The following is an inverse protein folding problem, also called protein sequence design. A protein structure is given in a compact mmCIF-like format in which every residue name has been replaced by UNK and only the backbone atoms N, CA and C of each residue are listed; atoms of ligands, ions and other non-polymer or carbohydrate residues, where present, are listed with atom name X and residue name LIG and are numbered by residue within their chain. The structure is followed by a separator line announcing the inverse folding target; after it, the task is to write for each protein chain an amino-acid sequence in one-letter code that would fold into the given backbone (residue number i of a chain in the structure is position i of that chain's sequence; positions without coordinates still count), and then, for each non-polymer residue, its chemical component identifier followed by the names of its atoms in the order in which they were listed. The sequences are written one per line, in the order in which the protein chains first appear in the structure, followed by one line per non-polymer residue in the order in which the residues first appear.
data_IF_141831976573
#
_entry.id   IF_141831976573
#
_cell.length_a   1.000
_cell.length_b   1.000
_cell.length_c   1.000
_cell.angle_alpha   90.00
_cell.angle_beta   90.00
_cell.angle_gamma   90.00
#
_symmetry.space_group_name_H-M   'P 1'
#
loop_
_entity.id
_entity.type
_entity.pdbx_description
1 polymer ?
#
# COMPACT_ATOMS: atom_id res chain seq x y z
N UNK A 1 13.82 -32.77 -6.45
CA UNK A 1 14.03 -31.80 -5.96
C UNK A 1 14.29 -31.00 -7.34
N UNK A 2 13.83 -29.24 -7.46
CA UNK A 2 14.33 -28.77 -8.27
C UNK A 2 15.75 -28.04 -8.01
N UNK A 3 16.51 -27.74 -8.17
CA UNK A 3 17.62 -26.78 -7.25
C UNK A 3 16.94 -25.26 -7.06
N UNK A 4 16.82 -25.19 -5.45
CA UNK A 4 16.61 -23.59 -5.28
C UNK A 4 17.19 -22.20 -6.21
N UNK A 5 16.76 -21.65 -6.68
CA UNK A 5 17.94 -20.53 -7.27
C UNK A 5 17.51 -19.56 -6.21
N UNK A 6 18.82 -19.40 -5.40
CA UNK A 6 18.75 -18.33 -4.68
C UNK A 6 19.60 -16.87 -4.98
N UNK A 7 19.88 -16.70 -6.47
CA UNK A 7 19.84 -15.98 -7.08
C UNK A 7 18.67 -15.28 -7.99
N UNK A 8 17.77 -15.74 -7.23
CA UNK A 8 16.41 -15.07 -8.07
C UNK A 8 16.21 -13.37 -8.44
N UNK A 9 15.47 -13.53 -9.24
CA UNK A 9 14.85 -12.34 -9.86
C UNK A 9 14.14 -12.53 -10.42
N UNK A 10 12.80 -10.86 -10.40
CA UNK A 10 12.13 -10.87 -11.32
C UNK A 10 12.17 -11.27 -12.98
N UNK A 11 11.09 -11.62 -13.75
CA UNK A 11 11.54 -12.13 -14.95
C UNK A 11 10.07 -10.63 -15.71
N UNK A 12 9.50 -10.00 -14.86
CA UNK A 12 8.81 -8.89 -15.55
C UNK A 12 9.00 -7.47 -14.87
N UNK A 13 9.33 -6.27 -15.36
CA UNK A 13 9.40 -5.24 -14.41
C UNK A 13 8.32 -4.96 -13.05
N UNK A 14 9.00 -4.41 -11.69
CA UNK A 14 8.31 -4.55 -10.49
C UNK A 14 8.25 -3.08 -9.97
N UNK A 15 6.99 -2.86 -9.68
CA UNK A 15 6.88 -1.63 -8.64
C UNK A 15 6.03 -1.91 -7.72
N UNK A 16 6.91 -1.78 -6.61
CA UNK A 16 6.38 -2.21 -4.94
C UNK A 16 5.18 -1.28 -4.50
N UNK A 17 4.37 -1.40 -4.33
CA UNK A 17 3.21 -0.42 -3.84
C UNK A 17 3.18 -0.42 -2.53
N UNK A 18 4.19 -0.52 -1.08
CA UNK A 18 3.80 -0.38 0.01
C UNK A 18 5.32 -0.80 0.67
N UNK A 19 5.66 0.27 0.82
CA UNK A 19 7.42 0.79 1.14
C UNK A 19 7.68 1.96 2.29
N UNK A 20 7.62 1.70 3.16
CA UNK A 20 8.30 2.29 4.23
C UNK A 20 9.52 3.02 3.96
N UNK A 21 9.39 4.37 4.38
CA UNK A 21 11.10 5.27 3.97
C UNK A 21 10.93 5.93 5.03
N UNK A 22 12.37 5.84 5.98
CA UNK A 22 12.62 6.90 7.18
C UNK A 22 12.20 6.39 8.28
N UNK A 23 12.64 6.41 9.06
CA UNK A 23 12.96 6.20 10.86
C UNK A 23 11.46 6.16 11.04
N UNK A 24 10.95 4.81 11.84
CA UNK A 24 9.88 4.58 12.54
C UNK A 24 10.11 4.78 13.93
N UNK A 25 9.21 5.51 14.93
CA UNK A 25 9.43 5.57 16.36
C UNK A 25 8.71 4.50 17.17
N UNK A 26 8.11 3.57 16.89
CA UNK A 26 7.67 2.08 17.29
C UNK A 26 8.39 1.34 17.27
N UNK A 27 9.32 0.90 16.40
CA UNK A 27 10.43 0.14 16.69
C UNK A 27 11.53 0.75 15.15
N UNK A 28 13.20 -0.73 15.81
CA UNK A 28 13.81 -0.49 14.85
C UNK A 28 13.44 -0.96 13.87
N UNK A 29 14.26 -0.62 12.67
CA UNK A 29 13.80 -1.57 10.96
C UNK A 29 15.85 -1.20 10.92
N UNK A 30 15.89 -2.53 10.00
CA UNK A 30 17.64 -2.59 9.70
C UNK A 30 17.53 -1.57 8.69
N UNK A 31 16.92 -0.82 7.88
CA UNK A 31 16.97 -0.46 6.64
C UNK A 31 15.85 0.84 6.67
N UNK A 32 16.05 2.25 6.79
CA UNK A 32 15.45 3.12 6.98
C UNK A 32 16.02 4.77 5.94
N UNK A 33 16.82 4.81 5.33
CA UNK A 33 17.68 5.55 4.49
C UNK A 33 17.42 5.15 2.91
N UNK A 34 17.63 6.50 2.24
CA UNK A 34 17.07 5.95 0.71
C UNK A 34 18.13 5.10 0.30
N UNK A 35 19.40 5.75 0.53
CA UNK A 35 20.35 4.32 -0.45
C UNK A 35 20.04 3.20 0.18
N UNK A 36 20.14 2.24 1.70
CA UNK A 36 19.89 1.46 2.22
C UNK A 36 18.27 0.52 1.40
N UNK A 37 17.10 1.62 0.80
CA UNK A 37 16.38 1.00 0.34
C UNK A 37 16.50 0.70 -1.32
N UNK A 38 16.97 1.26 -1.97
CA UNK A 38 17.70 1.24 -3.25
C UNK A 38 18.37 0.19 -3.27
N UNK A 39 19.66 -0.38 -2.74
CA UNK A 39 20.34 -1.59 -2.36
C UNK A 39 19.04 -2.46 -2.61
N UNK A 40 18.24 -2.48 -1.28
CA UNK A 40 17.71 -3.37 -1.26
C UNK A 40 16.47 -4.32 -2.37
N UNK A 41 15.92 -3.04 -2.84
CA UNK A 41 15.57 -2.88 -4.48
C UNK A 41 16.23 -3.57 -5.38
N UNK A 42 17.52 -3.38 -5.57
CA UNK A 42 18.44 -3.62 -6.39
C UNK A 42 18.77 -5.15 -6.13
N UNK A 43 19.35 -5.88 -5.04
CA UNK A 43 18.76 -6.99 -4.73
C UNK A 43 18.06 -7.60 -5.04
N UNK A 44 16.70 -7.27 -4.89
CA UNK A 44 15.10 -7.84 -5.10
C UNK A 44 15.11 -7.94 -6.54
N UNK A 45 15.53 -7.15 -7.13
CA UNK A 45 14.90 -6.59 -8.65
C UNK A 45 13.72 -5.98 -8.94
N UNK A 46 13.54 -4.92 -7.98
CA UNK A 46 12.41 -3.88 -8.00
C UNK A 46 12.82 -2.59 -8.54
N UNK A 47 11.97 -2.37 -9.63
CA UNK A 47 12.62 -1.17 -10.08
C UNK A 47 12.24 -0.08 -9.81
N UNK A 48 10.79 0.56 -9.01
CA UNK A 48 10.23 1.30 -8.52
C UNK A 48 9.79 0.96 -7.21
N UNK A 49 9.12 2.41 -6.17
CA UNK A 49 8.70 2.00 -5.01
C UNK A 49 8.08 3.08 -4.14
N UNK A 50 6.69 2.91 -4.18
CA UNK A 50 5.53 3.56 -3.66
C UNK A 50 5.73 3.96 -2.31
N UNK A 51 6.38 4.78 -1.73
CA UNK A 51 6.94 5.24 -0.64
C UNK A 51 6.09 6.00 -0.08
N UNK A 52 5.85 5.86 1.47
CA UNK A 52 5.93 6.55 2.43
C UNK A 52 6.54 6.91 4.00
N UNK A 53 6.21 7.84 4.57
CA UNK A 53 7.32 8.07 5.60
C UNK A 53 6.54 7.75 6.87
N UNK A 54 6.94 6.66 7.61
CA UNK A 54 6.19 6.42 8.91
C UNK A 54 6.20 7.38 9.85
N UNK A 55 6.56 8.14 9.95
CA UNK A 55 6.35 9.64 10.68
C UNK A 55 4.89 10.45 10.21
N UNK A 56 4.81 10.32 8.96
CA UNK A 56 3.55 11.40 8.62
C UNK A 56 2.85 10.16 8.78
N UNK A 57 2.62 9.12 8.80
CA UNK A 57 1.71 8.05 9.08
C UNK A 57 1.36 7.70 10.40
N UNK A 58 2.45 8.10 11.52
CA UNK A 58 2.08 7.65 12.94
C UNK A 58 2.35 9.15 13.88
N UNK A 59 2.66 10.02 13.42
CA UNK A 59 3.02 11.06 14.60
C UNK A 59 2.38 12.10 13.30
N UNK A 60 3.41 13.07 12.67
CA UNK A 60 2.77 14.25 12.15
C UNK A 60 2.80 14.59 10.62
N UNK A 61 1.77 14.17 10.13
CA UNK A 61 1.45 13.46 8.53
C UNK A 61 2.37 14.90 7.68
N UNK A 62 2.03 16.49 8.34
CA UNK A 62 2.82 17.35 7.71
C UNK A 62 4.53 17.53 7.65
N UNK A 63 5.01 17.35 8.77
CA UNK A 63 6.46 17.08 8.89
C UNK A 63 7.13 15.69 8.00
N UNK A 64 6.35 14.51 8.20
CA UNK A 64 6.54 13.64 8.03
C UNK A 64 6.38 13.51 5.96
N UNK A 65 5.57 14.26 5.88
CA UNK A 65 5.42 14.59 3.90
C UNK A 65 6.59 15.41 3.42
N UNK A 66 7.15 16.63 4.15
CA UNK A 66 8.00 17.19 3.69
C UNK A 66 9.26 16.75 3.61
N UNK A 67 10.10 15.72 5.21
CA UNK A 67 10.88 14.64 5.34
C UNK A 67 11.37 13.44 4.36
N UNK A 68 9.49 12.93 3.66
CA UNK A 68 9.74 12.41 2.80
C UNK A 68 10.20 12.69 1.37
N UNK A 69 9.63 13.93 0.81
CA UNK A 69 9.92 14.28 -0.03
C UNK A 69 11.44 15.27 -0.12
N UNK A 70 12.21 15.40 0.43
CA UNK A 70 13.54 15.84 1.27
C UNK A 70 14.24 14.20 0.91
N UNK A 71 13.93 13.35 1.08
CA UNK A 71 14.52 11.81 1.25
C UNK A 71 14.73 11.55 0.20
N UNK A 72 13.62 11.58 -0.55
CA UNK A 72 13.83 11.04 -1.98
C UNK A 72 14.15 12.30 -3.53
N UNK A 73 14.81 13.29 -2.96
CA UNK A 73 14.80 14.51 -3.77
C UNK A 73 16.41 14.00 -4.87
N UNK A 74 15.61 13.93 -5.79
CA UNK A 74 16.52 13.22 -7.28
C UNK A 74 16.42 12.07 -7.50
N UNK A 75 15.70 11.00 -6.65
CA UNK A 75 15.58 9.58 -6.80
C UNK A 75 14.36 9.25 -7.38
N UNK A 76 14.27 8.95 -9.05
CA UNK A 76 13.22 8.78 -9.55
C UNK A 76 12.73 7.15 -9.60
N UNK A 77 13.12 6.31 -9.12
CA UNK A 77 12.44 5.23 -8.68
C UNK A 77 11.64 5.51 -7.22
N UNK A 78 11.41 6.59 -6.58
CA UNK A 78 10.44 6.52 -5.30
C UNK A 78 9.55 7.15 -5.99
N UNK A 79 8.09 6.95 -5.60
CA UNK A 79 6.88 7.66 -6.50
C UNK A 79 6.05 8.02 -4.56
N UNK A 80 6.21 9.13 -4.20
CA UNK A 80 5.56 9.64 -2.97
C UNK A 80 4.09 8.80 -3.30
N UNK A 81 3.64 8.67 -1.73
CA UNK A 81 2.64 8.51 -1.53
C UNK A 81 2.67 9.21 0.09
N UNK A 82 1.24 10.28 0.09
CA UNK A 82 1.03 11.00 1.49
C UNK A 82 0.46 10.36 2.68
N UNK A 83 0.91 10.63 3.56
CA UNK A 83 0.01 10.08 4.47
C UNK A 83 -0.96 11.30 5.16
N UNK A 84 -2.30 10.99 5.86
CA UNK A 84 -3.29 11.94 6.22
C UNK A 84 -3.90 11.57 7.54
N UNK A 85 -3.99 12.43 8.36
CA UNK A 85 -5.24 12.49 9.84
C UNK A 85 -6.02 12.84 9.20
N UNK A 86 -7.18 12.43 8.83
CA UNK A 86 -8.19 13.23 8.41
C UNK A 86 -8.96 13.68 9.82
N UNK A 87 -8.43 13.47 10.62
CA UNK A 87 -9.49 14.01 11.79
C UNK A 87 -9.06 14.98 13.23
N UNK A 88 -7.52 15.66 12.19
CA UNK A 88 -6.59 16.65 12.89
C UNK A 88 -6.32 17.49 11.33
N UNK A 89 -6.01 16.94 10.60
CA UNK A 89 -4.84 17.69 9.09
C UNK A 89 -5.98 18.70 8.89
N UNK A 90 -5.68 20.01 8.40
CA UNK A 90 -6.34 21.24 7.53
C UNK A 90 -6.34 20.40 6.02
N UNK A 91 -7.42 20.50 5.92
CA UNK A 91 -7.70 19.68 4.34
C UNK A 91 -7.12 20.60 2.88
N UNK A 92 -7.43 21.64 3.30
CA UNK A 92 -6.89 22.61 2.29
C UNK A 92 -5.41 23.14 2.10
N UNK A 93 -4.51 22.90 3.37
CA UNK A 93 -3.05 22.58 3.40
C UNK A 93 -2.44 21.58 3.09
N UNK A 94 -3.41 20.46 3.39
CA UNK A 94 -3.02 19.26 3.09
C UNK A 94 -2.82 19.40 1.25
N UNK A 95 -4.11 19.49 0.98
CA UNK A 95 -4.28 19.81 -0.67
C UNK A 95 -3.41 20.32 -1.80
N UNK A 96 -2.59 21.63 -0.82
CA UNK A 96 -1.98 22.68 -1.32
C UNK A 96 -0.80 21.68 -1.31
N UNK A 97 -0.32 21.42 -0.44
CA UNK A 97 1.12 20.33 0.09
C UNK A 97 1.71 19.08 -1.27
N UNK A 98 0.05 18.53 -1.34
CA UNK A 98 0.12 17.50 -1.65
C UNK A 98 0.15 17.51 -3.28
N UNK A 99 -0.59 18.88 -3.94
CA UNK A 99 -0.30 18.87 -5.41
C UNK A 99 0.94 19.87 -5.84
N UNK A 100 1.81 20.79 -4.71
CA UNK A 100 2.81 20.89 -5.17
C UNK A 100 4.12 19.82 -5.18
N UNK A 101 4.01 18.63 -4.36
CA UNK A 101 4.62 17.64 -3.86
C UNK A 101 4.68 16.81 -5.53
N UNK A 102 3.87 16.94 -5.84
CA UNK A 102 3.15 15.70 -6.91
C UNK A 102 2.79 14.30 -6.47
N UNK A 103 2.52 14.01 -4.89
CA UNK A 103 1.78 13.19 -4.67
C UNK A 103 0.46 12.47 -5.73
N UNK A 104 0.75 11.13 -5.49
CA UNK A 104 -0.11 10.50 -6.10
C UNK A 104 -1.58 9.53 -5.85
N UNK A 105 -1.22 9.67 -4.22
CA UNK A 105 -2.32 8.65 -3.37
C UNK A 105 -2.11 9.25 -1.85
N UNK A 106 -3.12 9.06 -1.25
CA UNK A 106 -2.93 9.34 -0.02
C UNK A 106 -3.50 7.61 1.24
N UNK A 107 -2.67 7.87 1.89
CA UNK A 107 -2.48 6.80 3.05
C UNK A 107 -3.06 7.52 3.96
N UNK A 108 -3.97 6.57 4.92
CA UNK A 108 -4.69 6.93 6.75
C UNK A 108 -4.46 5.83 6.99
N UNK A 109 -4.44 5.91 8.35
CA UNK A 109 -4.33 5.23 9.78
C UNK A 109 -5.03 4.82 10.47
N UNK A 110 -6.28 4.62 10.60
CA UNK A 110 -7.75 5.26 11.40
C UNK A 110 -7.26 4.37 13.04
N UNK A 111 -6.88 3.19 12.99
CA UNK A 111 -6.32 2.65 13.84
C UNK A 111 -5.34 3.23 15.03
N UNK A 112 -4.35 3.70 14.21
CA UNK A 112 -3.02 4.24 14.82
C UNK A 112 -3.62 5.66 15.44
N UNK A 113 -4.85 6.69 14.57
CA UNK A 113 -5.07 7.95 14.92
C UNK A 113 -6.42 7.58 15.72
N UNK A 114 -6.41 6.48 16.52
CA UNK A 114 -7.95 6.16 16.91
C UNK A 114 -9.18 7.08 16.68
N UNK A 115 -9.09 7.49 15.00
CA UNK A 115 -10.71 7.73 14.89
C UNK A 115 -11.66 6.45 14.27
N UNK A 116 -12.68 6.30 14.01
CA UNK A 116 -13.54 5.42 13.07
C UNK A 116 -13.49 5.65 11.87
N UNK A 117 -13.54 4.93 10.74
CA UNK A 117 -13.38 4.90 9.39
C UNK A 117 -14.41 5.32 8.95
N UNK A 118 -15.54 6.37 9.31
CA UNK A 118 -16.99 6.32 9.33
C UNK A 118 -17.26 8.27 8.06
N UNK A 119 -17.82 7.97 7.32
CA UNK A 119 -18.47 9.01 6.52
C UNK A 119 -17.76 10.69 7.31
N UNK A 120 -18.39 10.63 8.67
CA UNK A 120 -18.30 11.71 9.80
C UNK A 120 -17.30 12.28 9.63
N UNK A 121 -16.27 11.90 9.53
CA UNK A 121 -14.95 11.93 9.92
C UNK A 121 -14.04 12.22 8.32
N UNK A 122 -14.65 11.21 7.62
CA UNK A 122 -13.43 11.07 6.29
C UNK A 122 -14.33 12.03 5.06
N UNK A 123 -15.65 11.98 5.32
CA UNK A 123 -16.41 12.87 3.59
C UNK A 123 -15.71 13.90 3.29
N UNK A 124 -15.24 14.75 3.67
CA UNK A 124 -14.78 15.77 3.33
C UNK A 124 -13.45 15.55 2.14
N UNK A 125 -12.51 14.89 2.80
CA UNK A 125 -11.81 14.03 2.13
C UNK A 125 -11.89 12.75 1.28
N UNK A 126 -12.68 12.02 1.03
CA UNK A 126 -13.29 10.88 -0.08
C UNK A 126 -14.05 11.98 -1.30
N UNK A 127 -14.50 12.76 -0.71
CA UNK A 127 -15.02 13.47 -1.42
C UNK A 127 -14.28 14.18 -2.78
N UNK A 128 -12.84 14.90 -1.96
CA UNK A 128 -11.63 15.40 -2.53
C UNK A 128 -11.11 14.52 -3.81
N UNK A 129 -11.03 13.06 -2.89
CA UNK A 129 -10.15 12.15 -3.54
C UNK A 129 -10.93 11.82 -4.77
N UNK A 130 -12.06 11.41 -4.84
CA UNK A 130 -13.40 11.30 -5.32
C UNK A 130 -13.32 12.33 -7.01
N UNK A 131 -13.15 13.22 -6.32
CA UNK A 131 -13.55 14.70 -7.79
C UNK A 131 -11.89 14.19 -8.58
N UNK A 132 -10.96 14.32 -8.03
CA UNK A 132 -9.34 14.17 -8.07
C UNK A 132 -8.70 12.94 -8.84
N UNK A 133 -9.58 11.88 -8.79
CA UNK A 133 -9.13 10.38 -8.94
C UNK A 133 -8.23 9.85 -8.29
N UNK A 134 -8.32 10.31 -6.72
CA UNK A 134 -6.60 10.12 -5.63
C UNK A 134 -7.08 8.61 -5.09
N UNK A 135 -6.42 7.89 -5.28
CA UNK A 135 -6.45 6.87 -4.67
C UNK A 135 -6.24 6.64 -3.02
N UNK A 136 -7.00 6.09 -2.48
CA UNK A 136 -6.79 5.66 -1.00
C UNK A 136 -5.72 4.44 -0.12
N UNK A 137 -5.19 4.34 0.03
CA UNK A 137 -4.27 3.42 0.91
C UNK A 137 -4.93 3.31 2.26
N UNK A 138 -5.47 1.99 2.14
CA UNK A 138 -5.83 1.75 4.01
C UNK A 138 -4.98 0.55 4.49
N UNK A 139 -4.21 0.81 5.70
CA UNK A 139 -3.88 -0.31 6.34
C UNK A 139 -4.69 -1.03 7.45
N UNK A 140 -4.81 -2.38 7.24
CA UNK A 140 -6.03 -2.57 7.88
C UNK A 140 -5.22 -3.59 8.58
N UNK A 141 -4.06 -3.27 9.27
CA UNK A 141 -3.07 -4.18 10.22
C UNK A 141 -3.57 -4.34 12.00
N UNK A 142 -3.54 -5.45 11.77
CA UNK A 142 -3.57 -5.39 13.54
C UNK A 142 -2.53 -5.87 14.20
N UNK A 143 -2.52 -5.25 15.07
CA UNK A 143 -1.06 -5.61 15.77
C UNK A 143 -1.34 -6.41 16.96
N UNK A 144 -0.76 -7.65 16.76
CA UNK A 144 -1.23 -9.10 17.23
C UNK A 144 -1.07 -8.82 18.85
N UNK A 145 0.08 -8.37 18.99
CA UNK A 145 0.01 -8.26 20.20
C UNK A 145 -0.69 -6.98 21.29
N UNK A 146 -1.20 -6.34 20.84
CA UNK A 146 -1.90 -5.16 21.44
C UNK A 146 -2.93 -5.14 21.48
N UNK A 147 -3.99 -6.01 20.15
CA UNK A 147 -5.22 -6.07 19.91
C UNK A 147 -6.03 -4.05 19.37
N UNK A 148 -4.95 -3.65 19.12
CA UNK A 148 -5.37 -2.04 19.04
C UNK A 148 -5.31 -2.12 17.34
N UNK A 149 -6.23 -0.58 16.95
CA UNK A 149 -5.78 -0.41 15.84
C UNK A 149 -6.10 -1.33 14.43
N UNK A 150 -7.02 -2.22 14.17
CA UNK A 150 -7.77 -2.72 13.43
C UNK A 150 -8.75 -1.92 13.18
N UNK A 151 -9.11 -2.00 11.77
CA UNK A 151 -10.09 -1.24 11.50
C UNK A 151 -11.11 -2.33 11.40
N UNK A 152 -12.80 -2.22 11.32
CA UNK A 152 -13.42 -2.59 11.34
C UNK A 152 -14.13 -2.83 10.04
N UNK A 153 -13.71 -4.24 9.31
CA UNK A 153 -14.37 -4.48 8.03
C UNK A 153 -15.81 -3.71 7.79
N UNK A 154 -17.25 -3.45 8.56
CA UNK A 154 -18.35 -3.03 8.36
C UNK A 154 -17.72 -1.42 7.99
N UNK A 155 -17.28 -1.09 8.98
CA UNK A 155 -16.74 0.54 8.68
C UNK A 155 -15.88 0.86 6.96
N UNK A 156 -15.55 -0.07 6.86
CA UNK A 156 -14.74 0.11 5.40
C UNK A 156 -15.54 -0.30 4.35
N UNK A 157 -16.59 -1.60 5.01
CA UNK A 157 -18.14 -1.73 3.76
C UNK A 157 -18.91 -0.49 3.64
N UNK A 158 -19.52 0.91 4.56
CA UNK A 158 -19.81 1.45 5.31
C UNK A 158 -19.45 2.66 4.33
N UNK A 159 -18.25 2.82 4.30
CA UNK A 159 -17.51 3.81 4.26
C UNK A 159 -17.18 3.94 2.52
N UNK A 160 -16.75 2.91 1.72
CA UNK A 160 -16.22 2.96 0.44
C UNK A 160 -17.92 2.61 -0.13
N UNK A 161 -18.70 2.28 0.47
CA UNK A 161 -20.06 2.02 -0.13
C UNK A 161 -20.80 3.18 -0.71
N UNK A 162 -21.20 4.16 0.38
CA UNK A 162 -21.42 5.55 0.50
C UNK A 162 -20.53 6.26 -0.80
N UNK A 163 -19.03 5.94 -0.99
CA UNK A 163 -17.68 6.42 -1.71
C UNK A 163 -17.28 5.88 -2.91
N UNK A 164 -18.31 5.32 -3.89
CA UNK A 164 -17.92 4.62 -5.08
C UNK A 164 -16.67 5.55 -6.06
N UNK A 165 -16.70 6.25 -5.95
CA UNK A 165 -15.60 7.14 -6.55
C UNK A 165 -14.27 6.86 -6.22
N UNK A 166 -13.81 6.78 -5.42
CA UNK A 166 -12.53 6.54 -4.85
C UNK A 166 -12.03 4.85 -4.80
N UNK A 167 -11.39 4.92 -4.95
CA UNK A 167 -10.31 3.09 -5.23
C UNK A 167 -9.86 3.24 -4.01
N UNK A 168 -9.72 2.33 -3.21
CA UNK A 168 -9.52 1.65 -1.85
C UNK A 168 -8.07 1.00 -1.88
N UNK A 169 -7.27 0.70 -1.76
CA UNK A 169 -6.06 -0.64 -1.92
C UNK A 169 -6.02 -0.82 -0.10
N UNK A 170 -6.60 -2.20 -0.20
CA UNK A 170 -6.40 -2.91 0.96
C UNK A 170 -5.00 -3.07 1.28
N UNK A 171 -3.95 -2.72 2.24
CA UNK A 171 -2.92 -2.64 2.59
C UNK A 171 -2.56 -3.72 3.77
N UNK A 172 -1.60 -4.17 3.77
CA UNK A 172 -1.25 -5.13 4.92
C UNK A 172 -1.84 -5.93 4.90
N UNK A 173 -2.92 -6.68 4.37
CA UNK A 173 -4.32 -7.78 4.50
C UNK A 173 -3.40 -8.90 4.96
N UNK A 174 -3.75 -9.35 6.29
CA UNK A 174 -2.99 -10.42 6.86
C UNK A 174 -3.55 -11.75 6.47
N UNK A 175 -3.12 -13.01 5.84
CA UNK A 175 -3.94 -14.36 5.98
C UNK A 175 -4.79 -14.50 6.65
N UNK A 176 -4.87 -14.57 7.75
CA UNK A 176 -5.88 -14.54 8.70
C UNK A 176 -7.34 -13.51 8.66
N UNK A 177 -6.73 -12.74 8.07
CA UNK A 177 -8.19 -11.43 7.40
C UNK A 177 -8.92 -11.68 6.14
N UNK A 178 -8.46 -12.76 5.70
CA UNK A 178 -8.94 -13.44 3.84
C UNK A 178 -10.59 -13.75 4.23
N UNK A 179 -10.81 -14.36 5.41
CA UNK A 179 -12.48 -14.32 5.54
C UNK A 179 -13.61 -13.24 5.79
N UNK A 180 -12.91 -12.13 6.23
CA UNK A 180 -13.74 -11.24 5.68
C UNK A 180 -13.18 -10.24 4.65
N UNK A 181 -11.94 -9.98 4.27
CA UNK A 181 -11.27 -9.15 2.85
C UNK A 181 -11.73 -9.52 1.62
N UNK A 182 -12.00 -10.93 1.79
CA UNK A 182 -12.66 -11.26 0.37
C UNK A 182 -14.14 -11.46 0.00
N UNK A 183 -14.57 -11.80 0.38
CA UNK A 183 -16.25 -10.95 0.71
C UNK A 183 -16.15 -9.43 0.65
N UNK A 184 -15.87 -9.12 1.07
CA UNK A 184 -16.20 -7.44 1.45
C UNK A 184 -15.11 -6.91 -0.36
N UNK A 185 -14.38 -7.52 -0.60
CA UNK A 185 -14.02 -6.86 -2.11
C UNK A 185 -14.73 -7.29 -3.07
N UNK A 186 -15.68 -8.80 -2.66
CA UNK A 186 -16.48 -9.09 -4.41
C UNK A 186 -17.76 -8.07 -4.24
N UNK A 187 -17.98 -7.18 -2.56
CA UNK A 187 -19.26 -6.59 -2.54
C UNK A 187 -18.79 -5.27 -3.28
N UNK A 188 -17.73 -5.09 -2.91
CA UNK A 188 -16.83 -3.60 -3.50
C UNK A 188 -16.09 -3.27 -4.83
N UNK A 189 -16.76 -3.15 -5.69
CA UNK A 189 -15.65 -3.15 -6.82
C UNK A 189 -14.67 -2.06 -6.73
N UNK A 190 -14.81 -1.19 -6.23
CA UNK A 190 -13.97 -0.01 -5.76
C UNK A 190 -12.52 -0.48 -4.95
N UNK A 191 -12.79 -1.69 -4.55
CA UNK A 191 -11.09 -1.89 -3.73
C UNK A 191 -10.35 -2.67 -4.34
N UNK A 192 -9.03 -2.96 -3.90
CA UNK A 192 -8.39 -3.19 -4.77
C UNK A 192 -7.38 -4.30 -3.57
N UNK A 193 -6.48 -4.40 -3.13
CA UNK A 193 -5.55 -5.41 -2.48
C UNK A 193 -4.19 -5.54 -2.95
N UNK A 194 -3.06 -5.03 -1.89
CA UNK A 194 -1.22 -5.22 -2.30
C UNK A 194 -1.56 -6.62 -1.19
N UNK A 195 -0.64 -7.73 -1.68
CA UNK A 195 -0.03 -9.10 -0.77
C UNK A 195 0.95 -9.25 0.08
N UNK A 196 1.42 -7.85 0.29
CA UNK A 196 2.45 -7.72 1.27
C UNK A 196 2.14 -9.16 2.43
N UNK A 197 1.69 -8.72 2.99
CA UNK A 197 0.90 -10.15 4.24
C UNK A 197 0.34 -11.06 3.72
N UNK A 198 -0.08 -11.43 2.45
CA UNK A 198 -1.41 -12.89 2.32
C UNK A 198 -0.03 -13.93 2.14
N UNK A 199 0.62 -14.58 2.72
CA UNK A 199 1.47 -15.36 2.96
C UNK A 199 1.18 -16.70 2.95
N UNK A 200 0.15 -17.27 2.49
CA UNK A 200 -0.18 -18.68 2.49
C UNK A 200 -0.14 -19.43 1.48
N UNK A 201 -0.38 -20.78 1.22
CA UNK A 201 -0.50 -21.38 0.08
C UNK A 201 -2.11 -21.11 -0.78
N UNK A 202 -2.23 -20.84 -1.50
CA UNK A 202 -2.87 -20.66 -2.32
C UNK A 202 -3.86 -19.20 -2.21
N UNK A 203 -3.00 -18.15 -1.30
CA UNK A 203 -3.87 -16.89 -0.68
C UNK A 203 -3.68 -16.07 -1.64
N UNK A 204 -2.93 -15.86 -2.97
CA UNK A 204 -2.81 -14.65 -4.11
C UNK A 204 -3.79 -15.40 -5.28
N UNK A 205 -3.50 -16.45 -5.65
CA UNK A 205 -4.35 -16.82 -6.94
C UNK A 205 -5.45 -17.07 -6.04
N UNK A 206 -6.44 -17.30 -4.89
CA UNK A 206 -7.34 -16.99 -4.45
C UNK A 206 -8.08 -15.66 -4.95
N UNK A 207 -7.63 -15.13 -4.47
CA UNK A 207 -7.58 -13.33 -4.44
C UNK A 207 -8.07 -13.21 -5.96
N UNK A 208 -6.66 -13.24 -6.69
CA UNK A 208 -7.13 -13.34 -8.14
C UNK A 208 -8.07 -14.15 -8.67
N UNK A 209 -8.35 -15.33 -8.48
CA UNK A 209 -9.27 -16.13 -9.64
C UNK A 209 -10.88 -15.40 -8.82
N UNK A 210 -11.00 -14.74 -7.54
CA UNK A 210 -12.04 -14.28 -6.91
C UNK A 210 -13.01 -12.83 -7.51
N UNK A 211 -11.88 -12.04 -7.55
CA UNK A 211 -12.18 -10.40 -7.95
C UNK A 211 -11.22 -9.86 -8.83
N UNK A 212 -10.38 -10.64 -9.63
CA UNK A 212 -10.16 -10.23 -11.30
C UNK A 212 -8.50 -9.98 -10.73
N UNK A 213 -7.61 -9.84 -12.44
CA UNK A 213 -6.09 -9.82 -12.16
C UNK A 213 -5.85 -7.65 -12.25
N UNK A 214 -6.50 -7.13 -12.32
CA UNK A 214 -6.83 -5.86 -12.07
C UNK A 214 -6.95 -4.93 -10.78
N UNK A 215 -7.12 -6.24 -9.80
CA UNK A 215 -7.57 -5.35 -8.47
C UNK A 215 -6.62 -6.15 -7.23
N UNK A 216 -5.63 -6.93 -8.01
CA UNK A 216 -4.33 -7.28 -6.83
C UNK A 216 -3.30 -6.48 -7.45
N UNK A 217 -2.04 -6.77 -6.58
CA UNK A 217 -0.84 -5.97 -6.39
C UNK A 217 0.13 -6.02 -5.43
N UNK A 218 1.46 -6.50 -5.77
CA UNK A 218 2.70 -6.64 -5.54
C UNK A 218 2.70 -5.42 -4.47
N UNK A 219 2.96 -5.93 -3.23
CA UNK A 219 3.63 -5.00 -2.23
C UNK A 219 4.70 -5.75 -1.02
N UNK A 220 5.71 -4.73 -0.91
CA UNK A 220 6.29 -5.71 0.18
C UNK A 220 6.25 -5.65 1.50
N UNK A 221 5.89 -4.18 2.19
CA UNK A 221 5.74 -3.90 3.09
C UNK A 221 7.44 -3.82 3.83
N UNK A 222 8.60 -3.65 3.02
CA UNK A 222 9.70 -3.18 3.36
C UNK A 222 9.73 -1.62 3.94
N UNK A 223 10.76 -1.66 5.24
CA UNK A 223 11.37 -2.19 5.61
C UNK A 223 11.35 -3.81 7.17
N UNK A 224 10.05 -4.02 6.77
CA UNK A 224 9.06 -4.92 7.91
C UNK A 224 9.77 -6.11 7.38
N UNK A 225 9.51 -6.34 6.32
CA UNK A 225 9.45 -7.71 5.17
C UNK A 225 10.63 -7.41 4.26
N UNK A 226 11.34 -8.19 4.13
CA UNK A 226 12.30 -8.22 2.79
C UNK A 226 11.38 -8.31 1.51
N UNK A 227 11.67 -7.81 0.33
CA UNK A 227 10.98 -7.21 -0.84
C UNK A 227 10.95 -8.76 -1.41
N UNK A 228 11.76 -9.77 -1.59
CA UNK A 228 11.97 -10.91 -2.77
C UNK A 228 10.94 -12.11 -2.41
N UNK A 229 11.19 -12.17 -0.85
CA UNK A 229 9.89 -13.60 -0.57
C UNK A 229 8.68 -13.83 -1.73
N UNK A 230 7.74 -12.52 -1.30
CA UNK A 230 6.65 -12.18 -1.86
C UNK A 230 6.68 -12.55 -3.42
N UNK A 231 7.79 -11.87 -4.32
CA UNK A 231 7.78 -11.75 -5.75
C UNK A 231 8.74 -13.61 -6.00
N UNK A 232 9.10 -14.00 -5.17
CA UNK A 232 9.60 -15.41 -5.41
C UNK A 232 8.48 -15.92 -5.95
N UNK A 233 7.07 -15.83 -4.60
CA UNK A 233 5.86 -16.67 -4.54
C UNK A 233 5.06 -16.75 -6.12
N UNK A 234 4.91 -15.22 -6.14
CA UNK A 234 4.14 -14.94 -7.54
C UNK A 234 4.58 -15.38 -8.61
N UNK A 235 5.82 -15.70 -8.97
CA UNK A 235 6.60 -16.34 -9.69
C UNK A 235 6.45 -17.89 -9.91
N UNK A 236 5.76 -18.20 -9.01
CA UNK A 236 5.53 -19.71 -8.91
C UNK A 236 4.25 -19.87 -8.41
N UNK A 237 3.83 -19.04 -8.70
CA UNK A 237 1.76 -19.83 -8.07
C UNK A 237 1.38 -19.88 -9.40
N UNK A 238 1.83 -20.42 -10.47
CA UNK A 238 1.12 -20.66 -11.71
C UNK A 238 0.05 -19.64 -12.47
N UNK A 239 0.70 -17.89 -12.48
CA UNK A 239 0.10 -16.82 -12.99
C UNK A 239 1.15 -16.97 -14.40
N UNK A 240 0.29 -16.63 -15.54
CA UNK A 240 0.18 -16.18 -16.91
C UNK A 240 1.34 -15.02 -16.68
N UNK A 241 2.38 -14.85 -17.31
CA UNK A 241 3.47 -14.02 -17.52
C UNK A 241 2.28 -12.65 -17.91
N UNK A 242 1.51 -12.18 -18.42
CA UNK A 242 0.58 -10.76 -18.09
C UNK A 242 -0.04 -10.73 -16.73
N UNK A 243 0.03 -11.44 -16.40
CA UNK A 243 -1.00 -11.56 -14.75
C UNK A 243 -0.01 -11.13 -14.36
N UNK A 244 1.19 -11.83 -14.22
CA UNK A 244 2.45 -11.21 -13.02
C UNK A 244 2.81 -10.09 -13.73
N UNK A 245 2.97 -9.46 -14.50
CA UNK A 245 3.40 -8.06 -15.08
C UNK A 245 2.31 -7.53 -14.25
N UNK A 246 1.29 -7.75 -14.76
CA UNK A 246 0.08 -6.77 -14.19
C UNK A 246 -0.22 -6.51 -13.01
N UNK A 247 0.32 -7.82 -12.06
CA UNK A 247 0.01 -7.78 -10.41
C UNK A 247 1.65 -7.14 -9.87
N UNK A 248 2.49 -7.13 -10.30
CA UNK A 248 3.89 -6.59 -10.38
C UNK A 248 3.97 -5.57 -10.29
N UNK A 249 3.65 -4.61 -11.50
CA UNK A 249 3.37 -2.93 -11.67
C UNK A 249 2.45 -2.82 -12.34
N UNK A 250 1.99 -3.63 -13.32
CA UNK A 250 0.87 -2.74 -14.59
C UNK A 250 -0.33 -2.04 -13.74
N UNK A 251 -0.91 -2.94 -12.38
CA UNK A 251 -1.81 -2.04 -11.75
C UNK A 251 -1.70 -1.35 -11.15
N UNK A 252 -0.56 -1.37 -10.21
CA UNK A 252 -0.13 0.28 -9.61
C UNK A 252 -0.12 1.42 -10.78
N UNK A 253 0.37 1.39 -11.64
CA UNK A 253 1.14 2.09 -12.63
C UNK A 253 -0.40 2.74 -13.38
N UNK A 254 -1.14 1.87 -13.54
CA UNK A 254 -2.42 2.27 -13.94
C UNK A 254 -3.61 3.20 -13.04
N UNK A 255 -3.13 2.77 -11.71
CA UNK A 255 -3.86 3.23 -10.45
C UNK A 255 -3.38 4.33 -9.81
N UNK A 256 -1.69 4.96 -10.15
CA UNK A 256 -1.34 6.17 -10.04
C UNK A 256 -0.92 6.86 -11.55
N UNK A 257 -1.49 6.71 -12.62
CA UNK A 257 -1.42 7.17 -13.73
C UNK A 257 0.33 7.40 -13.98
N UNK A 258 1.00 6.27 -14.25
CA UNK A 258 2.63 6.50 -14.22
C UNK A 258 3.17 5.60 -15.23
N UNK A 259 2.45 4.94 -15.54
CA UNK A 259 2.45 4.28 -17.02
C UNK A 259 2.56 4.90 -18.38
#
# INVERSE_FOLDING_TARGET
MGQVDLNFKPMVPVFDADVALGRRHDRRVAVDTADGTLEAMDKAGVDRAHVYAPHAAGYDSSEGNELLMETIAGQPRFVPQFAANPSSDDLDEFKASFKAAGARSIRIVPGTHNYPFLDWVVKPWMEWMAQDGIPLWLPVTYDFLKGDGAIDPSEIYDTMSANPGVTAVLAEVHYRQTGWALPLMKSLPNLMIEVSRLVNTDGIPRFFRAVGERRVMYGSRFPDAPMAPNLYYLHRCGLSDENLADICAGNLDRLLGTG
#
